data_IF_004395843453
#
_entry.id   IF_004395843453
#
_cell.length_a   1.000
_cell.length_b   1.000
_cell.length_c   1.000
_cell.angle_alpha   90.00
_cell.angle_beta   90.00
_cell.angle_gamma   90.00
#
_symmetry.space_group_name_H-M   'P 1'
#
loop_
_entity.id
_entity.type
_entity.pdbx_description
1 polymer ?
#
# COMPACT_ATOMS: atom_id res chain seq x y z
N UNK A 1 -0.13 21.77 -2.81
CA UNK A 1 -0.42 20.66 -3.44
C UNK A 1 0.33 19.30 -3.05
N UNK A 2 1.73 19.00 -3.32
CA UNK A 2 2.67 18.33 -2.63
C UNK A 2 2.76 17.83 -1.34
N UNK A 3 2.62 18.28 -0.08
CA UNK A 3 2.14 18.21 1.09
C UNK A 3 0.69 17.42 1.00
N UNK A 4 0.36 17.58 0.39
CA UNK A 4 -1.11 16.79 0.43
C UNK A 4 -1.18 15.67 -0.02
N UNK A 5 -0.40 14.95 -0.68
CA UNK A 5 -0.35 14.05 -2.10
C UNK A 5 0.95 12.99 -1.04
N UNK A 6 1.62 13.85 -0.45
CA UNK A 6 3.06 12.93 0.55
C UNK A 6 1.58 12.22 1.38
N UNK A 7 0.96 13.36 2.41
CA UNK A 7 0.03 12.33 3.38
C UNK A 7 -0.55 11.36 2.73
N UNK A 8 -0.91 11.86 1.63
CA UNK A 8 -2.12 10.58 1.07
C UNK A 8 -0.98 9.12 1.02
N UNK A 9 -0.22 9.08 -0.06
CA UNK A 9 0.99 8.32 0.12
C UNK A 9 1.32 7.51 1.42
N UNK A 10 1.37 8.50 2.34
CA UNK A 10 1.77 7.98 3.79
C UNK A 10 1.33 7.11 4.09
N UNK A 11 0.22 7.21 4.82
CA UNK A 11 -1.26 7.13 5.34
C UNK A 11 -1.59 5.58 4.20
N UNK A 12 -1.78 5.38 3.32
CA UNK A 12 -1.70 4.67 1.70
C UNK A 12 -1.19 3.45 1.88
N UNK A 13 0.50 3.74 2.25
CA UNK A 13 1.78 2.91 2.57
C UNK A 13 1.24 2.72 3.85
N UNK A 14 1.19 3.02 4.91
CA UNK A 14 1.11 2.73 6.52
C UNK A 14 -0.11 1.57 6.25
N UNK A 15 -1.42 1.91 5.94
CA UNK A 15 -2.27 0.97 5.22
C UNK A 15 -2.07 0.03 4.83
N UNK A 16 -1.39 -0.53 4.00
CA UNK A 16 -1.22 -1.62 3.46
C UNK A 16 -0.18 -2.26 3.99
N UNK A 17 0.95 -2.01 4.72
CA UNK A 17 2.13 -2.40 6.06
C UNK A 17 0.86 -3.42 6.87
N UNK A 18 0.29 -2.58 7.47
CA UNK A 18 -0.70 -3.27 8.56
C UNK A 18 -1.68 -4.08 8.16
N UNK A 19 -2.49 -4.35 6.58
CA UNK A 19 -3.13 -5.24 6.25
C UNK A 19 -2.19 -6.86 6.17
N UNK A 20 -0.56 -6.31 6.08
CA UNK A 20 0.07 -7.70 5.37
C UNK A 20 0.38 -8.41 7.14
N UNK A 21 0.90 -7.29 8.09
CA UNK A 21 0.96 -7.88 9.57
C UNK A 21 -0.37 -8.41 10.19
N UNK A 22 -1.49 -7.77 9.62
CA UNK A 22 -2.67 -8.93 10.32
C UNK A 22 -2.59 -10.48 9.74
N UNK A 23 -2.15 -10.21 8.91
CA UNK A 23 -2.21 -11.46 7.79
C UNK A 23 -1.35 -12.84 9.06
N UNK A 24 -0.01 -11.84 9.13
CA UNK A 24 1.24 -12.91 10.20
C UNK A 24 0.47 -12.90 11.23
N UNK A 25 0.06 -12.07 11.86
CA UNK A 25 -0.76 -12.42 13.21
C UNK A 25 -1.35 -12.86 13.70
N UNK A 26 -2.42 -13.27 12.71
CA UNK A 26 -3.72 -14.16 12.53
C UNK A 26 -2.89 -15.44 12.63
N UNK A 27 -1.93 -15.86 11.68
CA UNK A 27 -1.08 -17.23 11.62
C UNK A 27 -0.31 -17.74 12.81
N UNK A 28 0.10 -16.39 13.64
CA UNK A 28 1.05 -16.45 14.82
C UNK A 28 0.26 -17.28 15.81
N UNK A 29 -1.02 -16.97 16.15
CA UNK A 29 -2.28 -17.13 16.75
C UNK A 29 -2.70 -18.78 17.09
N UNK A 30 -2.58 -19.36 18.53
CA UNK A 30 -2.48 -20.65 18.60
C UNK A 30 -4.18 -21.40 17.76
N UNK A 31 -4.23 -20.95 16.63
CA UNK A 31 -5.88 -21.10 16.33
C UNK A 31 -6.12 -22.32 15.70
N UNK A 32 -4.87 -23.09 15.38
CA UNK A 32 -5.57 -24.64 15.51
C UNK A 32 -5.85 -25.32 16.93
N UNK A 33 -5.47 -24.78 17.86
CA UNK A 33 -5.83 -25.81 19.23
C UNK A 33 -7.20 -25.11 19.66
N UNK A 34 -7.06 -23.59 20.05
CA UNK A 34 -7.74 -22.93 20.61
C UNK A 34 -9.38 -22.65 20.59
N UNK A 35 -9.91 -22.68 18.95
CA UNK A 35 -11.02 -22.46 18.36
C UNK A 35 -11.82 -23.91 18.24
N UNK A 36 -13.40 -23.62 18.19
CA UNK A 36 -13.88 -24.42 17.77
C UNK A 36 -14.14 -24.74 15.84
N UNK A 37 -14.49 -25.49 15.72
CA UNK A 37 -14.64 -25.73 14.12
C UNK A 37 -14.81 -24.98 13.46
N UNK A 38 -16.13 -24.12 13.83
CA UNK A 38 -16.35 -23.10 12.88
C UNK A 38 -15.63 -21.83 13.03
N UNK A 39 -14.90 -21.47 13.68
CA UNK A 39 -14.24 -20.27 14.11
C UNK A 39 -13.13 -20.98 13.12
N UNK A 40 -12.51 -22.08 13.33
CA UNK A 40 -11.39 -22.44 12.66
C UNK A 40 -11.71 -21.97 11.31
N UNK A 41 -12.39 -22.03 10.43
CA UNK A 41 -13.32 -21.99 8.99
C UNK A 41 -13.14 -20.72 8.78
N UNK A 42 -13.64 -19.84 9.72
CA UNK A 42 -13.72 -18.29 9.26
C UNK A 42 -12.62 -17.37 9.07
N UNK A 43 -11.29 -17.99 10.29
CA UNK A 43 -9.75 -18.24 10.58
C UNK A 43 -9.47 -18.00 9.20
N UNK A 44 -9.41 -19.58 8.64
CA UNK A 44 -8.97 -19.81 7.68
C UNK A 44 -9.23 -18.69 6.04
N UNK A 45 -10.94 -18.14 6.68
CA UNK A 45 -11.05 -17.60 4.97
C UNK A 45 -10.61 -16.37 5.30
N UNK A 46 -10.55 -16.05 6.46
CA UNK A 46 -10.12 -14.14 6.98
C UNK A 46 -8.51 -14.56 6.51
N UNK A 47 -7.39 -14.96 6.69
CA UNK A 47 -5.72 -15.65 6.45
C UNK A 47 -6.36 -15.51 4.83
N UNK A 48 -6.72 -16.19 3.98
CA UNK A 48 -7.05 -16.10 2.61
C UNK A 48 -7.14 -15.00 1.92
N UNK A 49 -8.08 -13.94 2.34
CA UNK A 49 -8.44 -12.92 2.22
C UNK A 49 -7.41 -12.11 2.36
N UNK A 50 -7.17 -12.15 3.65
CA UNK A 50 -5.71 -11.07 4.16
C UNK A 50 -4.58 -10.94 3.24
N UNK A 51 -4.51 -12.44 2.56
CA UNK A 51 -3.24 -12.35 1.48
C UNK A 51 -3.31 -11.27 0.57
N UNK A 52 -4.43 -10.61 0.18
CA UNK A 52 -4.81 -9.82 -0.42
C UNK A 52 -4.56 -8.56 0.28
N UNK A 53 -3.34 -7.57 0.02
CA UNK A 53 -3.52 -6.47 0.88
C UNK A 53 -4.08 -5.40 0.07
N UNK A 54 -5.01 -4.45 1.43
CA UNK A 54 -5.97 -4.02 0.90
C UNK A 54 -4.90 -2.27 0.27
N UNK A 55 -5.00 -2.42 -1.06
CA UNK A 55 -4.42 -1.18 -1.65
C UNK A 55 -5.08 0.18 -1.91
N UNK A 56 -4.89 0.85 -1.40
CA UNK A 56 -5.28 2.51 -1.61
C UNK A 56 -5.11 2.78 -3.04
N UNK A 57 -6.58 2.52 -4.19
CA UNK A 57 -6.12 3.26 -5.23
C UNK A 57 -7.13 4.87 -5.39
N UNK A 58 -5.80 5.89 -6.07
CA UNK A 58 -6.71 7.03 -6.11
C UNK A 58 -7.53 7.12 -7.72
N UNK A 59 -8.53 7.13 -7.65
CA UNK A 59 -9.72 7.25 -9.14
C UNK A 59 -9.54 5.46 -9.55
N UNK A 60 -9.16 4.82 -8.54
CA UNK A 60 -9.06 2.96 -9.19
C UNK A 60 -7.95 2.90 -9.81
N UNK A 61 -7.04 4.08 -10.46
CA UNK A 61 -6.07 3.70 -11.30
C UNK A 61 -4.41 3.57 -10.24
N UNK A 62 -3.99 4.51 -9.99
CA UNK A 62 -3.35 5.07 -9.21
C UNK A 62 -3.20 4.06 -7.17
N UNK A 63 -1.85 3.26 -7.33
CA UNK A 63 -1.95 2.85 -5.96
C UNK A 63 -1.23 3.83 -5.09
N UNK A 64 -1.91 4.46 -3.98
CA UNK A 64 -1.52 5.12 -3.14
C UNK A 64 -0.03 4.81 -2.23
N UNK A 65 0.83 4.92 -2.78
CA UNK A 65 2.17 4.26 -2.19
C UNK A 65 3.34 5.04 -2.28
N UNK A 66 4.49 4.85 -1.23
CA UNK A 66 5.65 5.69 -1.24
C UNK A 66 6.21 5.48 -3.07
N UNK A 67 6.28 4.78 -3.54
CA UNK A 67 6.73 4.55 -4.80
C UNK A 67 6.11 5.04 -5.86
N UNK A 68 4.94 5.40 -5.93
CA UNK A 68 4.16 6.32 -6.70
C UNK A 68 4.27 7.93 -6.79
N UNK A 69 4.31 8.01 -5.29
CA UNK A 69 5.00 9.23 -5.13
C UNK A 69 6.75 9.37 -5.63
N UNK A 70 7.22 8.86 -5.45
CA UNK A 70 8.57 8.92 -6.09
C UNK A 70 8.62 9.25 -7.54
N UNK A 71 7.60 8.15 -8.38
CA UNK A 71 7.76 8.51 -9.63
C UNK A 71 7.47 9.72 -10.74
N UNK A 72 6.43 9.94 -9.20
CA UNK A 72 6.01 11.47 -9.96
C UNK A 72 6.51 12.47 -9.45
N UNK A 73 7.42 12.73 -8.57
CA UNK A 73 8.71 13.44 -8.42
C UNK A 73 9.69 12.94 -9.61
N UNK A 74 9.91 11.83 -9.67
CA UNK A 74 11.27 11.55 -11.04
C UNK A 74 10.93 11.96 -12.35
N UNK A 75 9.59 11.57 -12.29
CA UNK A 75 9.23 12.50 -13.83
C UNK A 75 8.92 13.84 -13.91
N UNK A 76 8.29 14.83 -12.69
CA UNK A 76 8.66 16.16 -12.74
C UNK A 76 9.97 16.75 -12.81
N UNK A 77 11.16 16.08 -11.93
CA UNK A 77 12.30 16.26 -12.26
C UNK A 77 12.97 16.40 -13.42
N UNK A 78 12.87 15.24 -14.22
CA UNK A 78 12.88 14.75 -15.63
C UNK A 78 12.56 16.00 -16.59
N UNK A 79 10.71 16.30 -16.79
CA UNK A 79 10.18 17.48 -17.02
C UNK A 79 11.06 18.93 -16.89
N UNK A 80 11.53 18.89 -16.15
CA UNK A 80 12.01 19.87 -15.68
C UNK A 80 13.43 20.16 -16.03
N UNK A 81 14.21 19.04 -16.12
CA UNK A 81 15.72 19.10 -16.82
C UNK A 81 15.39 19.14 -18.29
N UNK A 82 14.54 18.60 -19.21
CA UNK A 82 14.51 19.31 -20.07
C UNK A 82 14.43 20.09 -20.88
N UNK A 83 13.10 20.84 -19.68
CA UNK A 83 13.57 22.29 -20.28
C UNK A 83 14.26 23.43 -20.08
N UNK A 84 15.05 23.06 -18.73
CA UNK A 84 16.30 23.72 -18.34
C UNK A 84 17.46 23.65 -19.66
N UNK A 85 17.78 22.39 -20.24
CA UNK A 85 18.60 21.87 -21.17
C UNK A 85 18.03 23.00 -22.93
N UNK A 86 16.17 23.31 -23.00
CA UNK A 86 15.95 23.55 -24.07
C UNK A 86 15.99 25.25 -23.88
N UNK A 87 15.74 25.67 -22.59
CA UNK A 87 16.39 27.04 -22.52
C UNK A 87 17.28 27.69 -22.16
N UNK A 88 18.46 26.98 -22.17
CA UNK A 88 19.82 27.13 -22.02
C UNK A 88 20.32 27.67 -23.56
N UNK A 89 19.71 27.29 -24.60
CA UNK A 89 19.91 27.21 -26.04
C UNK A 89 19.51 28.19 -26.44
#
# INVERSE_FOLDING_TARGET
MFIQIYFYCWYGQDIVLKSIEISVSYYLTNWYNAYSSNVRTYLFLFMERSKRPLVLRAGGVFPLTLSTLMSILRSSYSYMAVLQRLNKK
#
